data_IF_353108541170
#
_entry.id   IF_353108541170
#
_cell.length_a   1.000
_cell.length_b   1.000
_cell.length_c   1.000
_cell.angle_alpha   90.00
_cell.angle_beta   90.00
_cell.angle_gamma   90.00
#
_symmetry.space_group_name_H-M   'P 1'
#
loop_
_entity.id
_entity.type
_entity.pdbx_description
1 polymer ?
#
# COMPACT_ATOMS: atom_id res chain seq x y z
N UNK A 1 -0.99 -12.02 -8.46
CA UNK A 1 0.24 -11.41 -9.00
C UNK A 1 1.44 -11.93 -8.10
N UNK A 2 1.53 -11.55 -6.90
CA UNK A 2 3.18 -11.99 -5.90
C UNK A 2 3.84 -13.19 -6.59
N UNK A 3 2.97 -14.27 -6.56
CA UNK A 3 3.60 -15.80 -6.51
C UNK A 3 3.95 -15.53 -8.88
N UNK A 4 3.58 -15.63 -9.21
CA UNK A 4 3.84 -15.10 -10.58
C UNK A 4 5.36 -14.16 -10.72
N UNK A 5 5.04 -12.94 -10.21
CA UNK A 5 6.66 -12.53 -9.64
C UNK A 5 7.48 -13.48 -9.44
N UNK A 6 7.43 -13.96 -8.15
CA UNK A 6 8.73 -15.07 -7.98
C UNK A 6 9.18 -15.93 -8.70
N UNK A 7 8.13 -16.67 -9.24
CA UNK A 7 8.48 -17.71 -10.49
C UNK A 7 8.98 -17.19 -11.61
N UNK A 8 8.81 -16.22 -12.20
CA UNK A 8 9.33 -15.28 -13.28
C UNK A 8 10.85 -14.84 -13.15
N UNK A 9 10.60 -15.07 -12.00
CA UNK A 9 12.26 -14.15 -11.50
C UNK A 9 13.42 -15.07 -10.93
N UNK A 10 14.59 -14.89 -12.52
CA UNK A 10 15.64 -15.75 -12.51
C UNK A 10 16.07 -15.89 -10.85
N UNK A 11 16.40 -15.13 -10.02
CA UNK A 11 17.18 -15.22 -8.87
C UNK A 11 16.40 -15.32 -7.60
N UNK A 12 14.91 -15.69 -7.80
CA UNK A 12 14.22 -16.08 -7.06
C UNK A 12 13.48 -17.89 -6.91
N UNK A 13 13.64 -18.37 -5.80
CA UNK A 13 13.05 -19.61 -5.51
C UNK A 13 11.59 -19.41 -4.47
N UNK A 14 10.54 -20.20 -5.21
CA UNK A 14 9.32 -20.09 -4.62
C UNK A 14 9.44 -21.38 -3.35
N UNK A 15 10.20 -20.97 -2.43
CA UNK A 15 10.27 -22.25 -0.95
C UNK A 15 8.56 -22.80 -0.73
N UNK A 16 7.86 -21.81 -0.02
CA UNK A 16 6.23 -21.81 0.69
C UNK A 16 5.37 -20.92 0.14
N UNK A 17 4.24 -20.95 0.64
CA UNK A 17 3.29 -20.84 0.19
C UNK A 17 1.97 -20.41 1.26
N UNK A 18 1.47 -19.47 1.76
CA UNK A 18 0.82 -19.30 3.18
C UNK A 18 -0.63 -19.22 1.97
N UNK A 19 -1.47 -19.41 2.85
CA UNK A 19 -3.01 -19.18 2.42
C UNK A 19 -3.99 -19.17 3.73
N UNK A 20 -4.72 -18.16 3.60
CA UNK A 20 -5.48 -17.92 5.27
C UNK A 20 -6.82 -19.36 4.81
N UNK A 21 -7.10 -19.89 3.96
CA UNK A 21 -8.41 -20.18 3.44
C UNK A 21 -7.83 -22.17 3.43
N UNK A 22 -8.74 -22.55 4.35
CA UNK A 22 -8.34 -24.16 4.68
C UNK A 22 -8.58 -25.21 3.23
N UNK A 23 -9.65 -24.54 2.58
CA UNK A 23 -9.38 -24.94 1.31
C UNK A 23 -8.30 -25.17 0.21
N UNK A 24 -7.95 -24.20 0.41
CA UNK A 24 -6.81 -23.77 -0.61
C UNK A 24 -5.30 -24.93 0.09
N UNK A 25 -5.04 -24.86 1.58
CA UNK A 25 -4.34 -25.57 2.06
C UNK A 25 -4.20 -27.43 1.78
N UNK A 26 -2.84 -27.52 1.18
CA UNK A 26 -2.44 -28.73 0.74
C UNK A 26 -2.37 -29.14 -1.04
N UNK A 27 -3.09 -27.32 -1.58
CA UNK A 27 -2.82 -27.54 -2.71
C UNK A 27 -1.62 -26.74 -3.47
N UNK A 28 -1.17 -27.84 -4.79
CA UNK A 28 -0.16 -26.98 -5.11
C UNK A 28 -0.35 -25.34 -5.88
N UNK A 29 0.52 -24.55 -5.94
CA UNK A 29 0.57 -22.96 -5.86
C UNK A 29 0.38 -23.12 -7.11
N UNK A 30 0.90 -23.64 -8.21
CA UNK A 30 0.35 -23.79 -9.95
C UNK A 30 -1.15 -24.10 -10.18
N UNK A 31 -1.85 -24.87 -9.48
CA UNK A 31 -3.17 -24.94 -9.53
C UNK A 31 -3.77 -23.34 -9.02
N UNK A 32 -3.79 -23.41 -8.18
CA UNK A 32 -3.95 -21.87 -7.35
C UNK A 32 -3.82 -20.84 -8.52
N UNK A 33 -3.17 -20.89 -9.30
CA UNK A 33 -3.31 -19.65 -9.82
C UNK A 33 -2.99 -19.84 -11.31
N UNK A 34 -3.82 -20.86 -11.67
CA UNK A 34 -3.93 -21.43 -13.12
C UNK A 34 -3.03 -21.33 -13.73
N UNK A 35 -1.92 -22.43 -13.11
CA UNK A 35 -1.14 -22.72 -14.37
C UNK A 35 -1.22 -24.05 -14.92
N UNK A 36 -0.39 -24.67 -16.27
CA UNK A 36 -0.74 -25.79 -16.63
C UNK A 36 -0.20 -26.75 -16.19
N UNK A 37 0.63 -26.78 -15.16
CA UNK A 37 1.72 -27.44 -14.88
C UNK A 37 2.10 -27.49 -13.13
N UNK A 38 2.01 -28.08 -12.59
CA UNK A 38 2.06 -27.81 -11.11
C UNK A 38 3.81 -27.18 -10.77
N UNK A 39 3.71 -26.26 -10.03
CA UNK A 39 5.21 -26.03 -9.35
C UNK A 39 5.94 -26.92 -8.61
N UNK A 40 4.93 -27.41 -7.87
CA UNK A 40 5.87 -28.43 -6.95
C UNK A 40 5.52 -27.89 -5.51
N UNK A 41 5.05 -26.63 -4.81
CA UNK A 41 5.03 -25.85 -3.58
C UNK A 41 3.48 -26.25 -3.73
N UNK A 42 3.47 -26.69 -2.22
CA UNK A 42 2.17 -27.16 -1.93
C UNK A 42 1.79 -26.03 -0.41
N UNK A 43 0.37 -25.30 -0.93
CA UNK A 43 -0.05 -24.12 0.26
C UNK A 43 -0.27 -24.85 1.51
N UNK A 44 0.19 -23.68 2.43
CA UNK A 44 -0.30 -24.40 3.59
C UNK A 44 -0.78 -22.93 4.43
N UNK A 45 -2.20 -23.32 5.60
CA UNK A 45 -2.32 -22.21 6.27
C UNK A 45 -1.64 -21.98 7.46
N UNK A 46 -0.88 -22.87 7.99
CA UNK A 46 -0.12 -23.33 8.93
C UNK A 46 1.76 -22.64 8.65
N UNK A 47 1.34 -21.14 9.65
CA UNK A 47 3.00 -20.47 9.34
C UNK A 47 4.25 -21.16 9.85
N UNK A 48 4.15 -21.91 10.93
CA UNK A 48 5.16 -23.02 11.20
C UNK A 48 5.75 -23.75 10.56
N UNK A 49 4.95 -24.46 9.03
CA UNK A 49 5.27 -25.27 8.23
C UNK A 49 6.18 -24.64 7.41
N UNK A 50 5.63 -23.38 6.92
CA UNK A 50 5.86 -22.61 5.73
C UNK A 50 7.52 -21.85 6.14
N UNK A 51 7.72 -21.65 7.67
CA UNK A 51 8.87 -20.94 8.43
C UNK A 51 9.63 -21.66 8.72
N UNK A 52 9.51 -22.72 8.48
CA UNK A 52 10.53 -24.52 8.63
C UNK A 52 11.11 -24.88 7.49
N UNK A 53 10.39 -24.01 6.58
CA UNK A 53 11.68 -23.87 5.03
C UNK A 53 12.92 -23.17 5.32
N UNK A 54 13.00 -22.53 6.27
CA UNK A 54 13.94 -21.47 6.64
C UNK A 54 13.98 -20.07 5.45
N UNK A 55 13.13 -19.47 4.60
CA UNK A 55 13.26 -18.95 3.55
C UNK A 55 14.23 -17.26 3.93
N UNK A 56 14.85 -16.70 2.27
CA UNK A 56 15.42 -15.65 2.90
C UNK A 56 14.96 -14.51 3.39
N UNK A 57 13.41 -14.72 2.33
CA UNK A 57 12.73 -13.47 2.53
C UNK A 57 11.05 -13.55 2.68
N UNK A 58 10.13 -13.35 2.85
CA UNK A 58 8.38 -12.83 2.92
C UNK A 58 8.04 -12.60 2.03
N UNK A 59 7.62 -12.38 0.67
CA UNK A 59 6.85 -11.59 0.19
C UNK A 59 5.35 -11.64 1.02
N UNK A 60 5.12 -10.34 1.48
CA UNK A 60 3.49 -10.21 2.23
C UNK A 60 2.85 -9.56 1.83
N UNK A 61 1.91 -10.31 1.28
CA UNK A 61 0.72 -9.48 0.40
C UNK A 61 -0.51 -10.01 0.75
N UNK A 62 -0.91 -10.48 1.97
CA UNK A 62 -1.80 -10.67 2.84
C UNK A 62 -2.73 -9.33 3.21
N UNK A 63 -4.23 -9.14 3.09
CA UNK A 63 -4.89 -8.03 3.68
C UNK A 63 -4.87 -7.58 4.94
N UNK A 64 -4.55 -6.34 4.94
CA UNK A 64 -4.46 -5.65 6.19
C UNK A 64 -5.18 -4.54 6.78
N UNK A 65 -6.43 -4.12 5.86
CA UNK A 65 -7.48 -3.22 6.10
C UNK A 65 -8.29 -3.00 7.72
N UNK A 66 -8.49 -4.36 7.59
CA UNK A 66 -9.11 -4.84 8.74
C UNK A 66 -8.79 -5.68 9.71
N UNK A 67 -6.99 -6.16 9.97
CA UNK A 67 -6.16 -6.67 11.11
C UNK A 67 -4.63 -6.04 10.75
N UNK A 68 -4.95 -4.84 10.49
CA UNK A 68 -3.53 -4.03 10.77
C UNK A 68 -2.64 -4.70 11.67
N UNK A 69 -2.84 -4.72 12.96
CA UNK A 69 -1.87 -5.15 13.95
C UNK A 69 -1.95 -6.49 13.76
N UNK A 70 -2.61 -7.48 13.71
CA UNK A 70 -2.18 -8.70 12.94
C UNK A 70 -1.20 -8.82 12.12
N UNK A 71 -1.36 -7.68 11.07
CA UNK A 71 -0.16 -8.13 9.80
C UNK A 71 1.01 -7.58 10.47
N UNK A 72 1.13 -6.60 11.67
CA UNK A 72 2.31 -6.18 12.23
C UNK A 72 2.78 -7.37 12.43
N UNK A 73 2.23 -7.82 13.46
CA UNK A 73 2.67 -9.56 14.30
C UNK A 73 2.72 -10.28 13.52
N UNK A 74 2.40 -10.67 12.36
CA UNK A 74 3.36 -11.79 11.38
C UNK A 74 4.49 -11.15 10.68
N UNK A 75 4.18 -9.72 10.47
CA UNK A 75 5.86 -9.49 10.21
C UNK A 75 6.77 -9.87 10.86
N UNK A 76 6.40 -8.86 12.04
CA UNK A 76 7.52 -8.74 13.24
C UNK A 76 7.55 -10.52 13.52
N UNK A 77 6.96 -11.15 13.55
CA UNK A 77 7.69 -12.44 13.54
C UNK A 77 8.42 -13.22 13.05
N UNK A 78 8.23 -13.06 11.56
CA UNK A 78 10.10 -13.24 10.39
C UNK A 78 10.88 -12.13 10.89
N UNK A 79 10.71 -11.08 10.97
CA UNK A 79 11.91 -10.10 11.11
C UNK A 79 13.03 -10.71 12.46
N UNK A 80 11.79 -10.99 13.42
CA UNK A 80 12.78 -11.38 15.04
C UNK A 80 13.31 -13.06 13.96
N UNK A 81 13.21 -13.79 13.48
CA UNK A 81 13.98 -14.85 13.26
C UNK A 81 14.82 -15.01 11.96
N UNK A 82 15.06 -13.53 11.39
CA UNK A 82 16.15 -12.99 10.73
C UNK A 82 15.60 -13.42 9.36
N UNK A 83 14.26 -13.27 9.25
CA UNK A 83 13.98 -13.76 7.88
C UNK A 83 13.08 -11.97 7.46
N UNK A 84 14.08 -11.27 6.30
CA UNK A 84 13.65 -10.40 5.51
C UNK A 84 12.04 -10.34 5.23
N UNK A 85 11.70 -9.32 4.74
CA UNK A 85 10.28 -8.91 4.58
C UNK A 85 9.72 -7.72 3.62
N UNK A 86 8.81 -8.47 2.74
CA UNK A 86 8.30 -7.09 1.27
C UNK A 86 7.33 -7.13 1.50
N UNK A 87 6.75 -6.51 1.68
CA UNK A 87 5.03 -6.16 1.52
C UNK A 87 4.50 -4.55 1.42
N UNK A 88 3.43 -5.58 0.51
CA UNK A 88 2.25 -4.10 -0.17
C UNK A 88 1.58 -4.01 1.20
N UNK A 89 1.43 -4.89 2.07
CA UNK A 89 -0.26 -4.56 2.63
C UNK A 89 0.01 -4.07 3.97
N UNK A 90 1.05 -3.06 4.32
CA UNK A 90 0.65 -1.87 5.31
C UNK A 90 1.81 -0.73 4.57
N UNK A 91 0.74 -0.89 3.57
CA UNK A 91 1.64 0.99 2.39
C UNK A 91 1.76 1.95 3.30
N UNK A 92 0.74 2.39 4.40
CA UNK A 92 1.16 3.52 4.93
C UNK A 92 2.59 3.79 5.79
N UNK A 93 3.40 2.42 6.20
CA UNK A 93 4.87 2.37 6.26
C UNK A 93 5.86 2.73 5.30
N UNK A 94 5.51 3.34 4.25
CA UNK A 94 6.37 3.65 2.88
C UNK A 94 7.33 4.78 3.59
N UNK A 95 6.55 5.99 4.47
CA UNK A 95 7.93 6.35 5.37
C UNK A 95 7.24 5.89 6.94
N UNK A 96 8.55 4.58 7.17
CA UNK A 96 7.77 4.58 8.17
C UNK A 96 8.59 5.32 9.79
N UNK A 97 8.99 6.97 9.34
CA UNK A 97 9.32 7.85 10.39
C UNK A 97 8.02 8.97 10.61
N UNK A 98 7.27 8.28 9.78
CA UNK A 98 6.00 9.28 9.68
C UNK A 98 5.33 9.12 11.05
N UNK A 99 5.01 9.66 11.93
CA UNK A 99 4.45 10.19 13.28
C UNK A 99 3.06 9.62 13.04
N UNK A 100 2.61 9.99 12.71
CA UNK A 100 1.30 9.28 12.37
C UNK A 100 0.91 7.79 12.16
N UNK A 101 2.30 7.07 12.00
CA UNK A 101 2.32 5.42 11.90
C UNK A 101 3.34 4.93 12.75
N UNK A 102 3.71 5.59 13.88
CA UNK A 102 4.74 5.34 14.74
C UNK A 102 4.12 3.98 15.64
N UNK A 103 2.71 3.78 15.92
CA UNK A 103 2.33 2.72 16.44
C UNK A 103 2.48 1.39 15.41
N UNK A 104 2.46 1.67 14.43
CA UNK A 104 3.01 0.20 13.21
C UNK A 104 4.47 0.17 12.85
N UNK A 105 4.89 1.53 12.58
CA UNK A 105 6.33 1.52 12.73
C UNK A 105 7.91 1.10 14.00
N UNK A 106 7.14 1.63 14.73
CA UNK A 106 7.88 1.15 15.92
C UNK A 106 8.13 -0.84 16.19
N UNK A 107 6.72 -1.36 16.39
CA UNK A 107 7.14 -3.20 16.58
C UNK A 107 7.86 -3.67 15.42
N UNK A 108 7.48 -3.38 14.42
CA UNK A 108 8.79 -3.42 12.84
C UNK A 108 10.30 -3.58 13.36
N UNK A 109 10.46 -2.08 13.89
CA UNK A 109 11.65 -1.52 13.81
C UNK A 109 12.61 -2.45 14.49
N UNK A 110 11.70 -2.42 16.06
CA UNK A 110 12.66 -3.07 16.78
C UNK A 110 12.42 -4.76 16.56
N UNK A 111 11.57 -5.43 16.16
CA UNK A 111 11.88 -6.54 15.21
C UNK A 111 13.18 -6.97 14.03
N UNK A 112 13.02 -5.73 13.10
CA UNK A 112 14.23 -5.69 12.45
C UNK A 112 15.69 -5.71 12.78
N UNK A 113 15.57 -4.62 14.04
CA UNK A 113 16.80 -4.67 15.04
C UNK A 113 17.32 -5.80 15.69
N UNK A 114 16.25 -6.85 16.16
CA UNK A 114 16.34 -7.81 17.37
C UNK A 114 17.06 -9.42 15.89
N UNK A 115 15.98 -9.25 15.03
CA UNK A 115 16.65 -10.32 13.66
C UNK A 115 17.73 -10.06 13.02
N UNK A 116 18.03 -8.74 13.11
CA UNK A 116 19.03 -8.38 11.99
C UNK A 116 18.66 -8.61 11.01
N UNK A 117 17.39 -8.53 10.42
CA UNK A 117 16.46 -8.12 9.57
C UNK A 117 15.94 -7.18 8.90
N UNK A 118 15.82 -6.67 7.49
CA UNK A 118 14.96 -5.74 7.16
C UNK A 118 13.60 -6.07 6.69
N UNK A 119 12.61 -5.19 6.80
CA UNK A 119 11.64 -4.44 6.47
C UNK A 119 11.35 -3.81 5.52
N UNK A 120 10.75 -3.95 3.85
CA UNK A 120 10.06 -2.61 3.33
C UNK A 120 8.80 -2.84 2.84
N UNK A 121 8.14 -1.98 3.23
CA UNK A 121 6.98 -1.72 2.87
C UNK A 121 6.81 -0.75 2.15
N UNK A 122 6.08 -0.99 1.07
CA UNK A 122 5.56 -0.24 -0.73
C UNK A 122 4.60 -0.73 -1.26
N UNK A 123 3.75 0.26 -2.11
CA UNK A 123 3.11 0.08 -2.65
C UNK A 123 3.07 0.60 -3.81
N UNK A 124 2.30 0.60 -4.67
CA UNK A 124 2.24 1.31 -5.86
C UNK A 124 1.48 2.90 -5.90
N UNK A 125 0.65 2.85 -5.65
CA UNK A 125 -0.41 4.29 -4.71
C UNK A 125 -1.26 4.06 -3.44
N UNK A 126 -0.62 4.62 -2.53
CA UNK A 126 0.40 5.21 -2.20
C UNK A 126 1.88 4.32 -2.39
N UNK A 127 3.13 4.85 -2.49
CA UNK A 127 4.42 4.07 -2.98
C UNK A 127 4.71 4.54 -4.11
N UNK A 128 5.30 3.38 -4.95
CA UNK A 128 6.43 4.05 -5.81
C UNK A 128 5.85 5.19 -7.04
N UNK A 129 4.90 5.21 -7.24
CA UNK A 129 4.26 6.22 -8.25
C UNK A 129 4.33 7.16 -7.92
N UNK A 130 3.62 8.00 -6.33
CA UNK A 130 3.82 9.08 -6.07
C UNK A 130 5.17 9.18 -4.46
N UNK A 131 6.12 8.61 -4.63
CA UNK A 131 7.09 9.11 -3.48
C UNK A 131 8.48 8.83 -4.66
N UNK A 132 8.90 7.49 -5.04
CA UNK A 132 10.06 7.44 -5.35
C UNK A 132 10.40 8.16 -7.28
N UNK A 133 8.88 7.66 -8.13
CA UNK A 133 9.06 7.97 -9.06
C UNK A 133 9.04 9.51 -9.00
N UNK A 134 8.04 10.41 -8.28
CA UNK A 134 8.56 12.22 -8.27
C UNK A 134 10.27 12.17 -7.95
N UNK A 135 10.51 11.84 -7.29
CA UNK A 135 12.09 11.64 -6.66
C UNK A 135 12.85 11.52 -7.71
N UNK A 136 13.06 10.45 -8.96
CA UNK A 136 13.91 10.52 -9.73
C UNK A 136 13.87 11.44 -11.05
N UNK A 137 12.14 12.31 -11.55
CA UNK A 137 12.22 12.98 -12.10
C UNK A 137 12.24 14.89 -11.46
N UNK A 138 12.99 14.65 -10.32
CA UNK A 138 12.85 15.85 -9.67
C UNK A 138 14.74 16.20 -10.24
N UNK A 139 15.35 15.15 -10.18
CA UNK A 139 16.53 15.04 -10.95
C UNK A 139 17.13 15.46 -11.86
N UNK A 140 16.03 15.77 -12.93
CA UNK A 140 15.95 16.19 -14.25
C UNK A 140 15.78 17.78 -14.07
N UNK A 141 15.83 18.78 -12.75
CA UNK A 141 16.48 19.87 -13.03
C UNK A 141 16.99 20.55 -12.38
N UNK A 142 17.30 21.17 -12.57
CA UNK A 142 18.95 22.28 -12.33
C UNK A 142 17.86 22.74 -10.59
N UNK A 143 17.15 22.94 -10.53
CA UNK A 143 15.99 23.55 -9.42
C UNK A 143 13.96 22.96 -9.58
N UNK A 144 14.04 23.22 -8.60
CA UNK A 144 12.38 23.08 -8.30
C UNK A 144 11.31 23.90 -7.40
N UNK A 145 10.69 24.16 -7.87
CA UNK A 145 9.28 25.23 -6.80
C UNK A 145 8.48 24.55 -6.09
N UNK A 146 7.96 23.50 -7.11
CA UNK A 146 6.57 22.59 -6.41
C UNK A 146 6.70 20.99 -6.99
N UNK A 147 6.44 20.11 -5.79
CA UNK A 147 6.26 18.80 -6.98
C UNK A 147 4.88 18.86 -6.93
N UNK A 148 3.87 18.24 -7.46
CA UNK A 148 2.62 17.38 -7.58
C UNK A 148 2.56 16.44 -8.12
N UNK A 149 1.85 15.10 -7.53
CA UNK A 149 1.64 13.93 -7.90
C UNK A 149 -0.11 13.86 -8.20
N UNK A 150 -0.41 13.28 -8.88
CA UNK A 150 -1.94 13.33 -9.70
C UNK A 150 -2.04 11.69 -9.81
N UNK A 151 -2.99 11.50 -9.30
CA UNK A 151 -3.62 9.87 -9.89
C UNK A 151 -5.19 10.39 -10.41
N UNK A 152 -5.15 9.12 -11.24
CA UNK A 152 -6.72 9.14 -12.02
C UNK A 152 -6.89 7.56 -12.24
N UNK A 153 -7.78 7.13 -11.62
CA UNK A 153 -8.32 5.91 -11.23
C UNK A 153 -9.66 5.54 -11.93
N UNK A 154 -10.08 4.96 -12.85
CA UNK A 154 -11.30 4.38 -13.02
C UNK A 154 -11.38 2.92 -12.22
N UNK A 155 -11.89 3.05 -10.74
CA UNK A 155 -12.47 1.64 -10.10
C UNK A 155 -13.59 0.79 -10.92
N UNK A 156 -14.02 0.71 -11.56
CA UNK A 156 -15.30 0.25 -12.13
C UNK A 156 -14.55 -1.55 -12.59
N UNK A 157 -13.53 -1.79 -12.52
CA UNK A 157 -12.79 -2.89 -12.92
C UNK A 157 -12.03 -3.37 -11.28
N UNK A 158 -12.07 -2.53 -10.75
CA UNK A 158 -11.38 -3.32 -9.20
C UNK A 158 -12.63 -4.25 -8.79
N UNK A 159 -12.18 -5.37 -7.95
CA UNK A 159 -12.66 -6.97 -7.43
C UNK A 159 -12.57 -6.88 -6.27
N UNK A 160 -12.04 -5.97 -5.37
CA UNK A 160 -11.94 -6.07 -4.12
C UNK A 160 -13.37 -5.20 -4.09
N UNK A 161 -14.71 -5.61 -3.49
CA UNK A 161 -15.98 -5.13 -3.10
C UNK A 161 -15.95 -4.38 -2.16
N UNK A 162 -15.45 -4.70 -1.09
CA UNK A 162 -15.26 -4.19 0.50
C UNK A 162 -14.44 -2.81 0.43
N UNK A 163 -13.49 -2.99 -0.14
CA UNK A 163 -12.63 -1.69 -0.54
C UNK A 163 -13.37 -0.66 -1.06
N UNK A 164 -13.85 -1.04 -2.37
CA UNK A 164 -14.69 0.06 -3.04
C UNK A 164 -15.66 0.31 -2.24
N UNK A 165 -16.54 -0.18 -1.61
CA UNK A 165 -18.09 0.07 -0.94
C UNK A 165 -17.48 0.40 0.67
N UNK A 166 -16.74 -0.04 1.21
CA UNK A 166 -17.02 0.15 2.94
C UNK A 166 -16.04 0.99 3.03
N UNK A 167 -14.68 1.07 2.28
CA UNK A 167 -13.62 1.75 2.44
C UNK A 167 -13.67 3.46 1.62
N UNK A 168 -13.79 3.14 0.27
CA UNK A 168 -14.26 4.62 -0.61
C UNK A 168 -15.84 5.04 -0.93
N UNK A 169 -16.21 4.66 -0.63
CA UNK A 169 -17.94 4.56 -0.35
C UNK A 169 -18.32 4.82 -1.77
N UNK A 170 -17.93 4.24 -2.69
CA UNK A 170 -18.67 4.32 -4.58
C UNK A 170 -20.10 3.43 -4.29
N UNK A 171 -21.03 3.57 -4.77
CA UNK A 171 -22.47 2.95 -4.76
C UNK A 171 -22.97 3.80 -3.43
N UNK A 172 -22.43 4.37 -2.70
CA UNK A 172 -23.32 4.98 -1.62
C UNK A 172 -23.90 6.28 -1.70
N UNK A 173 -24.63 7.21 -1.42
CA UNK A 173 -25.02 8.68 -1.61
C UNK A 173 -23.36 9.17 -1.06
N UNK A 174 -23.52 10.70 -1.61
CA UNK A 174 -22.28 11.37 -1.21
C UNK A 174 -21.92 12.11 0.03
N UNK A 175 -22.70 11.83 1.09
CA UNK A 175 -22.64 12.27 2.44
C UNK A 175 -22.49 10.62 2.99
N UNK A 176 -22.41 9.82 2.69
CA UNK A 176 -21.99 8.65 3.26
C UNK A 176 -20.95 8.50 3.74
N UNK A 177 -20.91 7.94 5.60
CA UNK A 177 -19.39 7.62 6.21
C UNK A 177 -18.81 6.63 5.39
N UNK A 178 -17.77 6.87 5.11
CA UNK A 178 -16.75 5.66 4.70
C UNK A 178 -15.45 6.24 5.30
N UNK A 179 -14.37 5.00 5.03
CA UNK A 179 -13.56 5.17 6.03
C UNK A 179 -12.24 5.74 5.97
N UNK A 180 -12.32 6.21 4.50
CA UNK A 180 -11.67 7.12 3.37
C UNK A 180 -11.34 8.41 3.32
N UNK A 181 -13.39 9.11 4.29
CA UNK A 181 -13.37 10.25 4.38
C UNK A 181 -13.06 10.57 6.33
N UNK A 182 -12.75 9.11 7.01
CA UNK A 182 -12.80 9.78 7.85
C UNK A 182 -11.46 10.97 8.25
N UNK A 183 -11.95 11.85 9.52
CA UNK A 183 -10.96 12.72 9.41
C UNK A 183 -9.13 11.70 10.22
N UNK A 184 -8.10 12.32 9.42
CA UNK A 184 -6.92 12.07 9.14
C UNK A 184 -6.45 10.62 8.29
N UNK A 185 -7.66 10.30 7.51
CA UNK A 185 -7.84 8.92 7.33
C UNK A 185 -6.60 8.57 6.26
N UNK A 186 -6.81 9.73 5.43
CA UNK A 186 -6.29 10.29 4.01
C UNK A 186 -4.47 10.52 4.60
N UNK A 187 -4.28 11.31 5.65
CA UNK A 187 -3.04 11.87 5.78
C UNK A 187 -2.47 10.24 6.58
N UNK A 188 -3.09 9.36 6.95
CA UNK A 188 -2.15 8.14 6.99
C UNK A 188 -2.12 7.12 6.25
N UNK A 189 -2.70 7.31 4.99
CA UNK A 189 -2.37 6.72 3.99
C UNK A 189 -1.71 6.94 2.73
N UNK A 190 -1.59 8.53 2.15
CA UNK A 190 -0.97 8.64 1.15
C UNK A 190 -0.10 10.09 2.32
N UNK A 191 0.38 10.65 3.11
CA UNK A 191 0.65 11.50 3.67
C UNK A 191 2.39 10.82 4.19
N UNK A 192 2.24 9.72 4.15
CA UNK A 192 3.38 9.38 3.84
C UNK A 192 4.37 9.29 2.72
N UNK A 193 3.72 9.49 1.61
CA UNK A 193 4.41 9.91 -0.28
C UNK A 193 4.79 11.00 0.49
N UNK A 194 3.68 12.22 1.12
CA UNK A 194 4.61 13.84 0.67
C UNK A 194 5.94 13.97 1.70
N UNK A 195 5.60 12.92 2.57
CA UNK A 195 7.13 13.14 4.23
C UNK A 195 8.10 12.32 2.73
N UNK A 196 7.76 11.08 2.71
CA UNK A 196 8.90 10.43 1.88
C UNK A 196 9.60 11.53 0.82
N UNK A 197 9.01 12.77 -0.10
CA UNK A 197 9.34 12.96 -1.20
C UNK A 197 9.89 14.53 -0.95
N UNK A 198 9.41 15.39 0.56
CA UNK A 198 10.01 16.06 1.31
C UNK A 198 11.39 16.00 1.99
N UNK A 199 11.50 14.39 2.21
CA UNK A 199 12.79 14.05 3.06
C UNK A 199 13.71 13.94 1.78
N UNK A 200 13.78 13.07 0.89
CA UNK A 200 14.54 13.11 -0.24
C UNK A 200 15.04 14.12 -0.83
N UNK A 201 14.52 15.28 -0.82
CA UNK A 201 14.80 16.76 -1.30
C UNK A 201 15.09 17.80 -0.03
N UNK A 202 15.41 17.34 1.02
CA UNK A 202 15.95 17.88 1.95
C UNK A 202 15.19 19.10 2.81
N UNK A 203 13.47 18.87 2.36
CA UNK A 203 12.86 19.61 2.62
C UNK A 203 12.24 19.33 3.85
N UNK A 204 11.58 20.58 4.74
CA UNK A 204 11.12 20.54 5.97
C UNK A 204 9.88 20.89 6.15
N UNK A 205 8.66 19.86 6.33
CA UNK A 205 7.56 20.08 6.05
C UNK A 205 6.96 21.41 7.77
N UNK A 206 6.46 21.98 7.72
CA UNK A 206 5.16 22.69 8.63
C UNK A 206 4.05 22.17 9.17
N UNK A 207 3.27 21.59 8.22
CA UNK A 207 2.27 21.01 8.50
C UNK A 207 2.02 19.94 6.81
N UNK A 208 1.16 18.76 7.44
CA UNK A 208 0.64 17.84 6.73
C UNK A 208 -0.86 17.99 6.76
N UNK A 209 -1.89 18.18 5.57
CA UNK A 209 -3.17 18.15 6.07
C UNK A 209 -4.40 17.78 4.58
N UNK A 210 -4.99 17.73 5.04
CA UNK A 210 -5.64 16.80 3.94
C UNK A 210 -7.22 17.44 3.41
N UNK A 211 -7.83 17.60 2.12
CA UNK A 211 -8.84 18.27 1.69
C UNK A 211 -9.51 17.72 0.69
N UNK A 212 -10.88 17.13 0.56
CA UNK A 212 -11.57 16.23 0.18
C UNK A 212 -12.67 16.27 0.16
N UNK A 213 -13.13 16.15 -1.03
CA UNK A 213 -14.28 16.53 -1.98
C UNK A 213 -15.40 15.30 -2.68
N UNK A 214 -16.55 15.37 -2.92
CA UNK A 214 -16.92 14.24 -3.15
C UNK A 214 -17.88 14.77 -4.03
N UNK A 215 -18.56 14.44 -5.10
CA UNK A 215 -19.19 14.65 -5.88
C UNK A 215 -20.01 13.64 -6.54
N UNK A 216 -20.71 13.41 -6.95
CA UNK A 216 -22.47 12.63 -7.78
C UNK A 216 -21.98 13.26 -9.01
N UNK A 217 -21.91 12.52 -9.95
CA UNK A 217 -21.17 11.88 -11.25
C UNK A 217 -22.50 12.01 -12.34
N UNK A 218 -23.21 13.34 -12.63
CA UNK A 218 -24.89 13.52 -13.05
C UNK A 218 -25.35 12.54 -12.81
N UNK A 219 -26.38 12.87 -13.15
CA UNK A 219 -28.14 12.58 -12.96
C UNK A 219 -28.77 11.72 -14.22
N UNK A 220 -27.67 11.83 -15.22
CA UNK A 220 -27.44 10.44 -16.16
C UNK A 220 -27.36 8.94 -16.04
N UNK A 221 -26.16 8.85 -14.86
CA UNK A 221 -25.97 7.58 -14.53
C UNK A 221 -26.50 7.46 -12.87
N UNK A 222 -27.33 6.85 -12.56
CA UNK A 222 -28.37 6.34 -12.06
C UNK A 222 -27.18 5.09 -10.68
N UNK A 223 -25.85 5.60 -10.87
CA UNK A 223 -24.93 5.10 -10.15
C UNK A 223 -24.11 6.01 -9.53
N UNK A 224 -23.70 6.30 -8.19
CA UNK A 224 -22.99 6.80 -7.47
C UNK A 224 -21.41 6.90 -8.18
N UNK A 225 -21.17 7.82 -8.12
CA UNK A 225 -19.36 8.25 -9.00
C UNK A 225 -19.45 9.37 -8.05
N UNK A 226 -18.15 8.71 -6.91
CA UNK A 226 -17.73 9.39 -6.56
C UNK A 226 -16.30 10.23 -7.11
N UNK A 227 -16.31 11.83 -6.57
CA UNK A 227 -14.76 12.24 -7.00
C UNK A 227 -14.27 12.20 -5.64
N UNK A 228 -12.92 12.15 -5.54
CA UNK A 228 -12.43 12.10 -4.60
C UNK A 228 -11.11 12.55 -5.11
N UNK A 229 -10.71 14.09 -4.82
CA UNK A 229 -9.48 14.66 -4.67
C UNK A 229 -8.90 14.89 -2.95
N UNK A 230 -7.83 14.55 -3.29
CA UNK A 230 -6.41 14.51 -2.43
C UNK A 230 -5.81 15.50 -2.64
N UNK A 231 -5.73 16.31 -1.40
CA UNK A 231 -4.44 17.66 -1.63
C UNK A 231 -3.68 17.95 -0.25
N UNK A 232 -2.21 17.89 -0.38
CA UNK A 232 -1.45 17.69 0.77
C UNK A 232 -0.91 19.09 0.27
N UNK A 233 -0.59 19.78 1.06
CA UNK A 233 0.10 21.04 1.47
C UNK A 233 0.72 21.44 2.08
N UNK A 234 1.68 21.65 2.11
CA UNK A 234 2.91 22.34 2.93
C UNK A 234 4.20 22.08 3.18
N UNK A 235 4.94 23.66 2.32
CA UNK A 235 6.20 23.63 2.57
C UNK A 235 6.79 25.16 3.37
N UNK A 236 7.36 24.82 4.45
CA UNK A 236 8.30 26.39 5.16
C UNK A 236 9.76 25.83 5.08
N UNK A 237 10.04 26.30 4.34
CA UNK A 237 11.47 26.79 4.12
C UNK A 237 11.87 28.29 3.03
N UNK A 238 13.24 29.14 3.10
CA UNK A 238 13.41 29.94 2.73
C UNK A 238 13.50 29.60 1.11
N UNK A 239 12.44 30.14 0.30
CA UNK A 239 11.66 29.93 -1.16
C UNK A 239 10.51 29.29 -0.94
N UNK A 240 9.79 29.30 -1.23
CA UNK A 240 8.25 28.77 -1.16
C UNK A 240 8.28 27.61 -2.13
N UNK A 241 8.83 26.35 -1.43
CA UNK A 241 8.00 25.19 -2.52
C UNK A 241 6.89 24.61 -1.97
N UNK A 242 6.27 23.53 -3.15
CA UNK A 242 5.13 23.39 -2.89
C UNK A 242 4.95 21.80 -3.27
N UNK A 243 4.91 20.87 -2.05
CA UNK A 243 4.79 19.20 -2.40
C UNK A 243 3.45 19.13 -2.20
N UNK A 244 2.52 18.59 -3.10
CA UNK A 244 0.81 18.09 -3.16
C UNK A 244 0.86 16.64 -4.09
N UNK A 245 0.14 15.96 -3.67
CA UNK A 245 -1.01 14.64 -3.92
C UNK A 245 -2.27 14.93 -4.63
N UNK A 246 -2.32 14.61 -5.39
CA UNK A 246 -3.98 14.94 -5.35
C UNK A 246 -4.60 13.73 -6.10
N UNK A 247 -5.21 12.69 -5.69
CA UNK A 247 -6.05 11.61 -6.38
C UNK A 247 -7.63 11.89 -6.88
N UNK A 248 -7.85 11.53 -8.24
CA UNK A 248 -9.42 12.13 -8.68
C UNK A 248 -9.17 10.52 -8.93
N UNK A 249 -10.44 10.25 -8.39
CA UNK A 249 -11.29 8.51 -8.30
C UNK A 249 -12.25 8.34 -8.92
N UNK A 250 -12.16 7.82 -10.06
CA UNK A 250 -13.59 7.74 -10.94
C UNK A 250 -13.89 6.33 -11.07
N UNK A 251 -15.37 5.81 -10.88
CA UNK A 251 -15.64 4.64 -11.02
C UNK A 251 -16.57 4.56 -12.20
N UNK A 252 -16.99 4.01 -12.92
CA UNK A 252 -18.29 3.98 -13.64
C UNK A 252 -18.80 2.38 -13.77
N UNK A 253 -19.91 2.16 -13.14
CA UNK A 253 -20.90 0.85 -13.34
C UNK A 253 -20.38 0.47 -14.62
N UNK A 254 -19.82 -1.09 -14.68
CA UNK A 254 -20.19 -1.46 -16.19
C UNK A 254 -21.76 -2.01 -16.20
N UNK A 255 -22.12 -1.94 -17.41
CA UNK A 255 -23.59 -2.63 -17.61
C UNK A 255 -23.71 -4.34 -17.84
#
# INVERSE_FOLDING_TARGET
YAVRAVLNHPELELVAHIVSSADKSGRDVGELIGLADPVGVLSTNDIEVALATRPDCVVYTAHSETRMMEAVKDQARCLRLGINVVASSLFMLQYPDNPDVAFLAEPLKAACKEGQATCFNNGIDPGFANDTMPLMFTGLSEYWSSVRMREVINYSTYEQEHTIREVMGFGYPVDHDCMLFAPGALALGWGGAVRSVAAGLGVTLDKVYEVHERHDLDSLSQRHLGWKTISYDEVTGKGASRISFSAVDIARATE
#
